data_IF_163714543646
#
_entry.id   IF_163714543646
#
_cell.length_a   1.000
_cell.length_b   1.000
_cell.length_c   1.000
_cell.angle_alpha   90.00
_cell.angle_beta   90.00
_cell.angle_gamma   90.00
#
_symmetry.space_group_name_H-M   'P 1'
#
loop_
_entity.id
_entity.type
_entity.pdbx_description
1 polymer ?
#
# COMPACT_ATOMS: atom_id res chain seq x y z
N UNK A 1 4.36 -20.27 13.55
CA UNK A 1 3.69 -20.45 11.97
C UNK A 1 2.73 -18.91 12.21
N UNK A 2 3.40 -18.48 11.38
CA UNK A 2 3.03 -16.68 10.93
C UNK A 2 1.70 -16.85 10.44
N UNK A 3 0.32 -16.71 11.02
CA UNK A 3 -0.85 -16.35 10.67
C UNK A 3 -1.14 -15.23 9.86
N UNK A 4 -0.76 -14.79 8.56
CA UNK A 4 -0.81 -14.21 7.40
C UNK A 4 -2.62 -14.29 7.20
N UNK A 5 -3.45 -12.83 7.40
CA UNK A 5 -4.75 -13.59 7.38
C UNK A 5 -4.71 -12.95 5.70
N UNK A 6 -5.50 -13.66 4.91
CA UNK A 6 -6.03 -13.61 3.50
C UNK A 6 -7.45 -13.12 3.35
N UNK A 7 -6.95 -11.77 2.42
CA UNK A 7 -7.97 -10.93 2.31
C UNK A 7 -8.17 -10.42 1.23
N UNK A 8 -9.05 -10.43 0.34
CA UNK A 8 -9.37 -9.82 -1.19
C UNK A 8 -8.61 -8.75 -1.19
N UNK A 9 -7.96 -8.40 -2.10
CA UNK A 9 -7.38 -6.81 -2.06
C UNK A 9 -7.45 -6.76 -3.81
N UNK A 10 -8.02 -5.56 -4.28
CA UNK A 10 -7.92 -5.06 -5.65
C UNK A 10 -6.28 -5.23 -6.10
N UNK A 11 -6.14 -5.46 -7.18
CA UNK A 11 -5.13 -5.88 -8.02
C UNK A 11 -3.79 -6.97 -7.50
N UNK A 12 -4.15 -7.74 -6.78
CA UNK A 12 -3.84 -8.74 -6.24
C UNK A 12 -4.10 -10.12 -6.52
N UNK A 13 -3.66 -10.81 -7.13
CA UNK A 13 -3.84 -12.38 -7.36
C UNK A 13 -3.47 -13.32 -7.17
N UNK A 14 -3.69 -14.02 -5.98
CA UNK A 14 -2.83 -15.04 -5.49
C UNK A 14 -2.84 -16.33 -6.36
N UNK A 15 -3.62 -16.67 -7.19
CA UNK A 15 -3.80 -17.84 -8.45
C UNK A 15 -3.40 -16.68 -9.58
N UNK A 16 -1.93 -16.59 -10.02
CA UNK A 16 -1.28 -16.43 -11.34
C UNK A 16 -2.06 -17.63 -12.45
N UNK A 17 -3.27 -17.48 -12.49
CA UNK A 17 -3.62 -18.34 -13.57
C UNK A 17 -4.38 -17.62 -15.06
N UNK A 18 -3.29 -17.25 -15.54
CA UNK A 18 -3.43 -16.50 -16.54
C UNK A 18 -3.63 -18.00 -17.73
N UNK A 19 -5.07 -18.15 -17.61
CA UNK A 19 -5.62 -18.99 -18.94
C UNK A 19 -5.84 -18.04 -20.20
N UNK A 20 -4.86 -18.13 -20.67
CA UNK A 20 -4.69 -17.54 -22.20
C UNK A 20 -5.23 -19.45 -22.98
N UNK A 21 -6.69 -19.31 -23.42
CA UNK A 21 -7.28 -20.39 -23.89
C UNK A 21 -7.55 -19.77 -24.99
N UNK A 22 -7.75 -20.51 -26.63
CA UNK A 22 -8.45 -20.00 -27.58
C UNK A 22 -9.80 -20.33 -27.38
N UNK A 23 -10.78 -19.09 -28.59
CA UNK A 23 -12.00 -19.79 -29.48
C UNK A 23 -12.41 -20.98 -29.21
N UNK A 24 -13.65 -20.56 -28.37
CA UNK A 24 -14.96 -21.18 -28.79
C UNK A 24 -16.34 -20.80 -27.71
N UNK A 25 -16.52 -19.59 -27.37
CA UNK A 25 -17.09 -19.45 -25.75
C UNK A 25 -17.95 -18.42 -24.95
N UNK A 26 -18.85 -17.32 -26.55
CA UNK A 26 -19.84 -16.45 -26.30
C UNK A 26 -20.70 -16.67 -25.45
N UNK A 27 -21.91 -17.95 -25.04
CA UNK A 27 -22.54 -18.56 -24.44
C UNK A 27 -21.90 -18.87 -22.95
N UNK A 28 -20.90 -18.96 -22.88
CA UNK A 28 -20.51 -19.21 -21.23
C UNK A 28 -20.15 -18.23 -20.52
N UNK A 29 -19.43 -17.08 -21.60
CA UNK A 29 -19.19 -15.76 -20.63
C UNK A 29 -20.16 -14.90 -20.59
N UNK A 30 -21.37 -15.32 -21.07
CA UNK A 30 -22.47 -14.81 -20.50
C UNK A 30 -23.21 -15.73 -19.13
N UNK A 31 -22.72 -16.77 -19.45
CA UNK A 31 -23.30 -17.62 -18.18
C UNK A 31 -22.58 -17.42 -16.59
N UNK A 32 -21.38 -16.78 -16.94
CA UNK A 32 -20.45 -16.28 -16.21
C UNK A 32 -21.22 -15.09 -15.74
N UNK A 33 -21.02 -14.04 -16.36
CA UNK A 33 -22.09 -12.57 -15.93
C UNK A 33 -23.37 -12.81 -15.22
N UNK A 34 -24.37 -13.82 -15.29
CA UNK A 34 -25.93 -13.59 -15.28
C UNK A 34 -25.43 -14.87 -13.52
N UNK A 35 -24.60 -16.02 -13.99
CA UNK A 35 -24.34 -16.08 -11.96
C UNK A 35 -23.86 -15.25 -11.57
N UNK A 36 -22.62 -14.58 -11.87
CA UNK A 36 -21.87 -13.15 -10.90
C UNK A 36 -23.27 -12.64 -10.50
N UNK A 37 -24.04 -11.74 -11.17
CA UNK A 37 -25.27 -11.15 -10.74
C UNK A 37 -26.25 -11.86 -9.79
N UNK A 38 -26.77 -12.71 -9.97
CA UNK A 38 -27.41 -14.03 -8.62
C UNK A 38 -26.18 -14.50 -8.18
N UNK A 39 -25.07 -14.63 -7.91
CA UNK A 39 -24.53 -15.26 -6.52
C UNK A 39 -24.13 -13.63 -5.96
N UNK A 40 -24.51 -12.47 -6.34
CA UNK A 40 -23.22 -11.36 -5.74
C UNK A 40 -21.91 -11.44 -5.99
N UNK A 41 -21.64 -12.36 -6.91
CA UNK A 41 -19.84 -12.57 -6.50
C UNK A 41 -19.15 -11.64 -6.76
N UNK A 42 -18.06 -11.21 -6.40
CA UNK A 42 -17.17 -9.88 -6.93
C UNK A 42 -16.07 -10.47 -7.99
N UNK A 43 -16.23 -9.86 -9.38
CA UNK A 43 -15.34 -10.01 -10.13
C UNK A 43 -14.70 -8.87 -10.42
N UNK A 44 -13.27 -9.62 -10.53
CA UNK A 44 -11.89 -8.63 -11.17
C UNK A 44 -11.68 -8.97 -12.54
N UNK A 45 -11.05 -7.43 -13.45
CA UNK A 45 -10.74 -7.14 -14.80
C UNK A 45 -9.89 -5.62 -15.36
N UNK A 46 -9.22 -5.84 -15.59
CA UNK A 46 -8.06 -4.88 -16.69
C UNK A 46 -9.53 -4.11 -16.92
N UNK A 47 -9.07 -2.30 -16.44
CA UNK A 47 -9.52 -1.65 -17.06
C UNK A 47 -8.93 -1.09 -18.24
N UNK A 48 -9.98 -1.60 -19.53
CA UNK A 48 -9.05 -1.53 -21.12
C UNK A 48 -9.22 -0.28 -21.69
N UNK A 49 -9.94 0.37 -21.50
CA UNK A 49 -10.42 1.78 -21.96
C UNK A 49 -11.56 3.03 -20.88
N UNK A 50 -11.91 3.90 -22.00
CA UNK A 50 -12.76 4.84 -21.42
C UNK A 50 -13.13 5.00 -22.49
N UNK A 51 -15.01 5.40 -22.23
CA UNK A 51 -15.67 4.89 -22.99
C UNK A 51 -16.68 6.25 -22.58
N UNK A 52 -17.72 7.07 -23.28
CA UNK A 52 -18.58 8.03 -22.98
C UNK A 52 -19.92 7.45 -23.62
N UNK A 53 -20.65 7.08 -22.32
CA UNK A 53 -22.15 6.29 -22.43
C UNK A 53 -23.03 7.59 -22.23
N UNK A 54 -24.10 7.31 -22.59
CA UNK A 54 -25.25 8.08 -22.48
C UNK A 54 -26.43 7.26 -22.14
N UNK A 55 -27.26 7.78 -20.90
CA UNK A 55 -28.37 7.53 -20.37
C UNK A 55 -29.60 8.55 -20.82
N UNK A 56 -30.32 8.53 -21.68
CA UNK A 56 -31.34 9.70 -22.03
C UNK A 56 -30.53 10.64 -22.66
N UNK A 57 -30.38 12.06 -22.18
CA UNK A 57 -29.74 13.38 -22.80
C UNK A 57 -28.74 13.65 -21.92
N UNK A 58 -28.07 12.99 -20.50
CA UNK A 58 -26.97 13.19 -20.26
C UNK A 58 -25.49 11.78 -20.75
N UNK A 59 -24.68 12.48 -21.13
CA UNK A 59 -23.19 11.85 -21.14
C UNK A 59 -22.52 11.60 -20.21
N UNK A 60 -21.89 10.44 -19.96
CA UNK A 60 -21.32 10.14 -18.45
C UNK A 60 -19.90 9.25 -18.87
N UNK A 61 -18.23 9.46 -18.42
CA UNK A 61 -17.82 8.81 -18.77
C UNK A 61 -17.90 7.51 -17.85
N UNK A 62 -17.40 6.22 -19.12
CA UNK A 62 -17.50 4.90 -18.35
C UNK A 62 -16.02 4.20 -18.69
N UNK A 63 -15.41 3.35 -17.41
CA UNK A 63 -14.36 2.87 -17.51
C UNK A 63 -14.83 1.50 -18.54
N UNK A 64 -14.15 0.96 -19.56
CA UNK A 64 -14.63 -0.09 -20.19
C UNK A 64 -13.78 -1.71 -19.43
N UNK A 65 -14.55 -2.41 -18.87
CA UNK A 65 -13.70 -3.83 -18.68
C UNK A 65 -14.35 -5.05 -19.39
N UNK A 66 -13.82 -6.25 -19.46
CA UNK A 66 -14.41 -7.42 -20.01
C UNK A 66 -14.66 -8.68 -19.01
N UNK A 67 -15.66 -9.17 -19.40
CA UNK A 67 -15.59 -10.70 -18.70
C UNK A 67 -15.31 -11.46 -19.92
N UNK A 68 -14.93 -12.35 -20.27
CA UNK A 68 -14.32 -13.00 -21.57
C UNK A 68 -14.18 -12.24 -22.48
N UNK A 69 -15.56 -12.23 -23.77
CA UNK A 69 -15.85 -11.98 -24.43
C UNK A 69 -16.92 -10.62 -24.38
N UNK A 70 -17.66 -10.66 -23.25
CA UNK A 70 -18.94 -9.86 -22.66
C UNK A 70 -18.17 -8.39 -22.56
N UNK A 71 -18.57 -7.05 -23.30
CA UNK A 71 -18.02 -6.05 -22.44
C UNK A 71 -18.90 -5.44 -21.49
N UNK A 72 -18.03 -5.00 -20.52
CA UNK A 72 -18.63 -4.05 -19.09
C UNK A 72 -18.36 -3.34 -19.46
N UNK A 73 -19.71 -2.20 -18.99
CA UNK A 73 -19.14 -0.43 -18.72
C UNK A 73 -19.26 -0.32 -17.32
N UNK A 74 -18.10 0.59 -16.22
CA UNK A 74 -18.45 1.26 -15.27
C UNK A 74 -18.44 2.44 -15.04
N UNK A 75 -20.18 3.42 -14.63
CA UNK A 75 -19.86 4.48 -14.78
C UNK A 75 -18.32 5.46 -13.70
N UNK A 76 -18.84 6.79 -14.40
CA UNK A 76 -18.01 7.23 -13.26
C UNK A 76 -18.23 7.78 -11.69
N UNK A 77 -19.49 7.09 -11.70
CA UNK A 77 -20.47 7.55 -10.47
C UNK A 77 -19.71 6.12 -9.65
N UNK A 78 -19.69 4.78 -10.21
CA UNK A 78 -19.67 3.81 -9.26
C UNK A 78 -18.10 3.34 -9.35
N UNK A 79 -16.75 4.05 -9.91
CA UNK A 79 -15.87 3.90 -10.08
C UNK A 79 -14.76 3.93 -8.73
N UNK A 80 -15.92 5.06 -7.42
CA UNK A 80 -15.48 5.46 -6.38
C UNK A 80 -13.57 6.53 -6.73
N UNK A 81 -14.18 7.48 -8.05
CA UNK A 81 -13.38 8.71 -8.19
C UNK A 81 -13.78 9.82 -8.43
N UNK A 82 -13.06 11.14 -8.13
CA UNK A 82 -14.07 12.51 -8.58
C UNK A 82 -13.88 13.01 -10.06
N UNK A 83 -12.94 12.80 -10.16
CA UNK A 83 -12.70 13.33 -11.59
C UNK A 83 -12.36 12.28 -13.02
N UNK A 84 -12.13 12.48 -14.18
CA UNK A 84 -11.80 12.04 -15.78
C UNK A 84 -10.02 11.92 -15.51
N UNK A 85 -9.51 11.93 -14.91
CA UNK A 85 -7.99 12.11 -14.88
C UNK A 85 -7.94 10.95 -13.92
N UNK A 86 -8.58 11.02 -12.72
CA UNK A 86 -8.40 9.51 -12.17
C UNK A 86 -8.52 8.49 -12.76
N UNK A 87 -9.86 8.30 -13.31
CA UNK A 87 -10.10 7.65 -14.73
C UNK A 87 -9.16 6.83 -15.49
N UNK A 88 -8.65 8.08 -15.82
CA UNK A 88 -7.34 8.10 -16.74
C UNK A 88 -6.41 6.82 -16.16
N UNK A 89 -6.08 7.03 -14.85
CA UNK A 89 -4.81 6.31 -14.20
C UNK A 89 -5.50 4.57 -13.85
N UNK A 90 -6.42 4.66 -13.84
CA UNK A 90 -7.02 2.98 -13.47
C UNK A 90 -7.20 2.74 -15.04
N UNK A 91 -6.62 3.22 -16.17
CA UNK A 91 -6.64 2.39 -17.34
C UNK A 91 -5.23 1.73 -16.97
N UNK A 92 -5.39 -0.18 -17.64
CA UNK A 92 -4.32 -1.11 -17.17
C UNK A 92 -4.14 -1.34 -16.13
N UNK A 93 -5.20 -1.28 -14.83
CA UNK A 93 -5.19 -1.78 -13.46
C UNK A 93 -6.43 -2.73 -13.43
N UNK A 94 -6.40 -3.61 -12.67
CA UNK A 94 -7.35 -4.95 -12.44
C UNK A 94 -8.36 -3.97 -11.12
N UNK A 95 -9.63 -4.06 -11.45
CA UNK A 95 -10.38 -3.54 -10.48
C UNK A 95 -11.29 -4.48 -9.96
N UNK A 96 -11.90 -4.41 -9.21
CA UNK A 96 -13.04 -5.32 -8.85
C UNK A 96 -14.08 -4.88 -8.77
N UNK A 97 -15.13 -5.32 -9.35
CA UNK A 97 -16.63 -4.95 -9.11
C UNK A 97 -17.59 -5.99 -9.02
N UNK A 98 -18.85 -5.71 -9.07
CA UNK A 98 -19.81 -6.38 -8.85
C UNK A 98 -20.96 -5.80 -10.04
N UNK A 99 -21.29 -7.44 -11.05
CA UNK A 99 -22.82 -6.87 -11.96
C UNK A 99 -23.90 -6.40 -11.56
N UNK A 100 -23.95 -5.35 -12.01
CA UNK A 100 -26.16 -4.08 -11.60
C UNK A 100 -26.85 -4.42 -12.63
N UNK A 101 -26.43 -4.06 -13.75
CA UNK A 101 -27.08 -4.07 -14.95
C UNK A 101 -26.95 -4.98 -15.94
N UNK A 102 -27.97 -5.57 -17.14
CA UNK A 102 -27.76 -6.40 -18.15
C UNK A 102 -28.12 -5.34 -19.37
N UNK A 103 -27.70 -5.23 -20.01
CA UNK A 103 -28.70 -5.34 -21.71
C UNK A 103 -28.02 -5.72 -22.58
N UNK A 104 -28.85 -6.58 -22.75
CA UNK A 104 -28.57 -7.92 -23.90
C UNK A 104 -28.85 -7.46 -24.99
N UNK A 105 -29.29 -6.17 -25.28
CA UNK A 105 -29.40 -5.58 -27.15
C UNK A 105 -28.63 -5.04 -27.40
N UNK A 106 -27.68 -4.37 -26.44
CA UNK A 106 -26.60 -3.64 -26.49
C UNK A 106 -25.06 -4.93 -26.36
N UNK A 107 -25.53 -6.16 -26.27
CA UNK A 107 -24.91 -7.31 -25.52
C UNK A 107 -23.66 -6.16 -24.45
N UNK A 108 -23.80 -5.84 -23.85
CA UNK A 108 -23.59 -5.20 -22.48
C UNK A 108 -23.37 -5.31 -21.31
N UNK A 109 -22.82 -5.43 -19.69
CA UNK A 109 -23.41 -5.33 -18.81
C UNK A 109 -22.66 -3.96 -18.16
N UNK A 110 -23.24 -3.76 -17.10
CA UNK A 110 -23.08 -2.29 -16.12
C UNK A 110 -22.68 -3.44 -14.56
N UNK A 111 -21.43 -2.14 -14.23
CA UNK A 111 -20.50 -2.99 -13.48
C UNK A 111 -20.82 -1.98 -12.49
N UNK A 112 -20.67 -2.46 -10.83
CA UNK A 112 -20.41 -1.22 -9.70
C UNK A 112 -19.19 -1.73 -8.91
N UNK A 113 -18.18 -1.01 -9.38
CA UNK A 113 -16.94 -0.78 -8.68
C UNK A 113 -16.89 -0.49 -6.83
N UNK A 114 -17.35 0.64 -6.71
CA UNK A 114 -18.03 1.24 -5.11
C UNK A 114 -18.44 -0.14 -4.35
N UNK A 115 -19.77 -0.71 -5.10
CA UNK A 115 -20.54 -1.58 -4.65
C UNK A 115 -19.59 -3.21 -4.25
N UNK A 116 -18.59 -3.28 -4.85
CA UNK A 116 -17.60 -4.27 -4.94
C UNK A 116 -16.77 -4.25 -3.63
N UNK A 117 -16.24 -2.83 -3.35
CA UNK A 117 -15.23 -2.76 -2.74
C UNK A 117 -15.95 -2.70 -0.99
N UNK A 118 -17.63 -1.95 -0.73
CA UNK A 118 -18.23 -2.07 -0.20
C UNK A 118 -18.92 -3.75 0.82
N UNK A 119 -18.32 -4.56 -0.59
CA UNK A 119 -18.78 -6.16 0.30
C UNK A 119 -17.25 -6.80 0.59
N UNK A 120 -16.52 -6.21 -0.11
CA UNK A 120 -15.48 -6.81 0.31
C UNK A 120 -14.75 -6.10 2.30
N UNK A 121 -15.39 -5.16 2.25
CA UNK A 121 -14.73 -3.82 3.56
C UNK A 121 -16.29 -4.91 4.60
N UNK A 122 -17.14 -5.41 4.09
CA UNK A 122 -18.20 -6.30 5.11
C UNK A 122 -17.40 -7.45 5.94
N UNK A 123 -16.58 -8.18 4.52
CA UNK A 123 -16.36 -9.52 5.24
C UNK A 123 -15.07 -9.25 5.94
N UNK A 124 -14.09 -7.95 5.31
CA UNK A 124 -12.78 -7.80 6.16
C UNK A 124 -12.90 -7.83 7.48
N UNK A 125 -14.25 -6.37 7.62
CA UNK A 125 -14.56 -5.92 9.03
C UNK A 125 -14.61 -6.92 9.84
N UNK A 126 -15.26 -8.45 9.52
CA UNK A 126 -15.63 -9.66 10.80
C UNK A 126 -14.49 -10.22 10.64
N UNK A 127 -13.31 -9.98 9.67
CA UNK A 127 -12.45 -10.91 10.30
C UNK A 127 -11.29 -10.05 10.79
N UNK A 128 -10.73 -8.86 10.70
CA UNK A 128 -9.67 -8.07 11.41
C UNK A 128 -9.85 -7.74 12.96
N UNK A 129 -8.80 -8.22 13.99
CA UNK A 129 -8.36 -7.75 14.82
C UNK A 129 -6.76 -7.39 15.20
N UNK A 130 -6.98 -6.48 16.24
CA UNK A 130 -5.51 -5.74 16.55
C UNK A 130 -4.34 -7.26 16.69
N UNK A 131 -3.33 -7.04 16.05
CA UNK A 131 -1.79 -7.70 16.38
C UNK A 131 -2.23 -8.57 14.71
N UNK A 132 -3.22 -8.99 14.21
CA UNK A 132 -3.07 -9.64 13.37
C UNK A 132 -2.03 -9.20 12.17
N UNK A 133 -1.36 -9.80 11.02
CA UNK A 133 -0.37 -8.99 10.29
C UNK A 133 -1.51 -9.70 8.61
N UNK A 134 -1.50 -8.78 7.73
CA UNK A 134 -2.18 -8.74 6.66
C UNK A 134 -1.22 -7.93 5.81
N UNK A 135 -1.83 -8.26 4.11
CA UNK A 135 -1.05 -7.92 3.04
C UNK A 135 -2.05 -6.88 2.33
N UNK A 136 -1.81 -6.03 2.58
CA UNK A 136 -2.04 -4.48 2.03
C UNK A 136 -1.70 -4.13 0.42
N UNK A 137 -2.73 -3.12 -0.35
CA UNK A 137 -2.08 -2.65 -1.27
C UNK A 137 -1.91 -1.06 -1.31
N UNK A 138 -0.82 -0.89 -1.49
CA UNK A 138 -0.54 1.15 -1.51
C UNK A 138 -1.43 1.44 -2.43
N UNK A 139 -2.69 2.07 -1.91
CA UNK A 139 -3.41 3.09 -2.63
C UNK A 139 -2.64 4.56 -2.95
N UNK A 140 -2.36 5.26 -2.04
CA UNK A 140 -1.71 6.56 -2.23
C UNK A 140 -0.22 6.89 -1.19
N UNK A 141 0.41 7.68 -1.65
CA UNK A 141 1.61 7.67 -0.61
C UNK A 141 2.11 9.30 -0.88
N UNK A 142 1.94 9.85 0.62
CA UNK A 142 2.31 11.07 1.04
C UNK A 142 3.64 11.27 1.98
N UNK A 143 4.39 12.27 2.14
CA UNK A 143 5.97 12.26 2.47
C UNK A 143 5.60 11.13 3.89
N UNK A 144 5.03 11.95 4.67
CA UNK A 144 5.25 11.03 6.17
C UNK A 144 3.75 10.29 6.29
N UNK A 145 3.33 9.92 5.49
CA UNK A 145 1.75 9.05 5.62
C UNK A 145 1.61 8.16 4.41
N UNK A 146 1.20 6.65 4.43
CA UNK A 146 0.62 6.39 3.16
C UNK A 146 -0.51 5.36 3.69
N UNK A 147 -1.50 5.76 2.50
CA UNK A 147 -3.03 4.96 2.73
C UNK A 147 -3.14 3.51 1.98
N UNK A 148 -3.11 2.62 2.76
CA UNK A 148 -3.30 1.44 2.39
C UNK A 148 -4.69 0.39 2.34
N UNK A 149 -4.82 0.25 1.31
CA UNK A 149 -6.55 -0.90 1.13
C UNK A 149 -5.81 -2.56 1.73
N UNK A 150 -6.91 -2.58 2.57
CA UNK A 150 -6.93 -4.19 3.19
C UNK A 150 -8.45 -4.35 2.62
N UNK A 151 -8.41 -5.42 1.69
CA UNK A 151 -9.32 -5.65 1.29
C UNK A 151 -11.21 -4.35 1.23
N UNK A 152 -10.70 -3.51 0.99
CA UNK A 152 -11.94 -2.45 0.96
C UNK A 152 -11.98 -2.14 2.16
N UNK A 153 -10.86 -1.94 3.24
CA UNK A 153 -10.76 -1.29 4.35
C UNK A 153 -9.43 -0.09 3.96
N UNK A 154 -9.67 0.94 4.59
CA UNK A 154 -8.64 1.92 4.30
C UNK A 154 -7.88 2.08 5.60
N UNK A 155 -6.42 1.91 5.76
CA UNK A 155 -5.45 1.46 6.86
C UNK A 155 -4.25 2.43 6.64
N UNK A 156 -4.26 3.31 7.85
CA UNK A 156 -3.10 4.41 7.78
C UNK A 156 -1.55 3.84 8.36
N UNK A 157 -0.59 4.03 7.32
CA UNK A 157 0.49 3.60 7.66
C UNK A 157 1.66 5.07 8.15
N UNK A 158 1.77 5.39 9.45
CA UNK A 158 2.50 6.47 9.15
C UNK A 158 4.04 6.03 9.17
N UNK A 159 5.05 7.37 9.03
CA UNK A 159 6.55 7.26 8.64
C UNK A 159 6.95 5.93 9.39
N UNK A 160 6.65 6.52 11.30
CA UNK A 160 7.82 5.82 12.05
C UNK A 160 7.39 4.21 12.14
N UNK A 161 6.54 4.25 11.28
CA UNK A 161 5.83 2.79 11.49
C UNK A 161 5.98 2.27 10.00
N UNK A 162 7.12 2.73 9.33
CA UNK A 162 7.18 1.69 8.08
C UNK A 162 8.33 1.09 7.89
N UNK A 163 9.17 1.51 8.77
CA UNK A 163 10.81 0.84 9.09
C UNK A 163 11.34 1.44 10.47
N UNK A 164 12.80 0.42 10.35
CA UNK A 164 13.68 1.09 11.65
C UNK A 164 14.47 2.03 11.06
N UNK A 165 14.85 3.36 11.23
CA UNK A 165 15.65 4.04 11.23
C UNK A 165 15.42 5.19 10.49
N UNK A 166 16.00 6.47 10.09
CA UNK A 166 15.80 7.22 9.45
C UNK A 166 15.00 7.17 8.84
N UNK A 167 13.64 7.70 8.54
CA UNK A 167 13.05 7.55 7.00
C UNK A 167 12.44 9.55 6.88
N UNK A 168 13.17 9.84 5.76
CA UNK A 168 12.24 11.29 5.71
C UNK A 168 11.49 11.93 4.76
N UNK A 169 11.31 10.60 3.88
CA UNK A 169 9.99 10.85 2.73
C UNK A 169 9.73 9.41 2.29
N UNK A 170 8.60 8.54 2.76
CA UNK A 170 8.12 7.26 2.28
C UNK A 170 7.87 7.56 0.44
N UNK A 171 8.07 8.63 0.04
CA UNK A 171 7.52 8.55 -1.61
C UNK A 171 8.78 8.10 -2.01
N UNK A 172 10.24 7.85 -1.63
CA UNK A 172 10.71 7.28 -2.20
C UNK A 172 11.49 6.05 -1.82
N UNK A 173 10.78 5.27 -1.06
CA UNK A 173 10.24 4.17 -0.22
C UNK A 173 9.49 3.16 -0.95
N UNK A 174 8.17 3.77 -1.54
CA UNK A 174 7.31 2.75 -1.53
C UNK A 174 6.64 3.25 -2.69
N UNK A 175 5.86 3.19 -4.01
CA UNK A 175 5.30 3.34 -4.55
C UNK A 175 3.18 2.95 -4.38
N UNK A 176 2.83 3.68 -5.81
CA UNK A 176 1.18 3.79 -5.52
C UNK A 176 0.98 2.18 -6.12
N UNK A 177 0.47 1.48 -5.72
CA UNK A 177 -0.15 0.00 -6.28
C UNK A 177 0.82 -0.92 -5.68
N UNK A 178 1.81 -0.84 -4.84
CA UNK A 178 3.42 -1.69 -4.13
C UNK A 178 2.38 -2.83 -3.15
N UNK A 179 2.74 -3.51 -2.61
CA UNK A 179 1.86 -4.58 -2.16
C UNK A 179 2.59 -4.80 -0.59
N UNK A 180 2.39 -4.40 0.27
CA UNK A 180 3.39 -4.69 1.85
C UNK A 180 2.55 -5.01 2.74
N UNK A 181 3.24 -6.66 3.46
CA UNK A 181 2.88 -7.24 4.85
C UNK A 181 2.76 -6.20 6.15
N UNK A 182 1.64 -5.94 6.83
CA UNK A 182 1.31 -4.83 7.61
C UNK A 182 0.87 -5.69 8.82
N UNK A 183 1.03 -5.03 9.68
CA UNK A 183 0.70 -5.52 11.50
C UNK A 183 -0.55 -4.41 12.04
N UNK A 184 -1.66 -4.97 11.83
CA UNK A 184 -2.55 -3.82 12.56
C UNK A 184 -2.27 -3.61 14.25
N UNK A 185 -2.18 -2.48 14.08
CA UNK A 185 -2.20 -2.12 15.56
C UNK A 185 -2.93 -1.18 16.40
N UNK A 186 -3.96 -1.11 15.45
CA UNK A 186 -5.08 -0.45 16.27
C UNK A 186 -6.14 -0.67 15.27
N UNK A 187 -7.49 -1.20 15.46
CA UNK A 187 -8.80 -1.11 14.80
C UNK A 187 -9.74 -0.39 15.32
N UNK A 188 -10.51 0.64 15.20
CA UNK A 188 -11.70 1.45 15.66
C UNK A 188 -12.73 0.96 14.22
N UNK A 189 -13.91 0.04 14.94
CA UNK A 189 -14.91 -0.46 13.88
C UNK A 189 -15.50 0.48 14.04
N UNK A 190 -15.71 1.32 14.99
CA UNK A 190 -17.05 2.40 14.98
C UNK A 190 -16.46 3.79 14.06
N UNK A 191 -15.19 3.93 14.19
CA UNK A 191 -15.37 5.12 13.51
C UNK A 191 -14.29 4.63 11.67
N UNK A 192 -14.51 2.98 11.92
CA UNK A 192 -13.62 2.40 10.47
C UNK A 192 -12.27 2.98 9.93
N UNK A 193 -11.41 2.99 11.00
CA UNK A 193 -10.52 3.22 10.92
C UNK A 193 -9.22 2.57 11.39
N UNK A 194 -8.06 2.36 10.61
CA UNK A 194 -7.46 0.88 11.19
C UNK A 194 -5.91 1.74 10.77
N UNK A 195 -5.22 1.71 12.18
CA UNK A 195 -3.53 1.91 12.18
C UNK A 195 -2.83 0.67 11.90
N UNK A 196 -1.67 0.93 11.04
CA UNK A 196 -1.06 -0.77 10.50
C UNK A 196 0.33 -0.08 11.04
N UNK A 197 1.34 -1.33 10.73
CA UNK A 197 2.86 -1.29 11.11
C UNK A 197 3.44 -2.24 10.07
N UNK A 198 4.48 -1.83 9.44
CA UNK A 198 5.38 -2.46 8.16
C UNK A 198 6.59 -2.60 9.43
N UNK A 199 6.93 -1.79 10.12
CA UNK A 199 8.11 -2.12 11.53
C UNK A 199 8.40 -2.98 12.20
N UNK A 200 6.47 -3.47 12.72
CA UNK A 200 6.52 -4.28 13.06
C UNK A 200 6.69 -5.99 12.79
N UNK A 201 6.16 -6.38 11.16
CA UNK A 201 6.66 -7.34 10.76
C UNK A 201 8.22 -7.52 10.39
N UNK A 202 9.20 -6.43 10.72
CA UNK A 202 10.49 -6.72 10.39
C UNK A 202 10.97 -6.98 11.56
N UNK A 203 12.54 -7.72 11.52
CA UNK A 203 13.57 -8.08 12.88
C UNK A 203 13.66 -7.08 13.04
N UNK A 204 13.77 -6.84 14.78
CA UNK A 204 14.24 -5.57 15.31
C UNK A 204 15.88 -5.40 15.18
N UNK A 205 16.45 -4.75 14.70
CA UNK A 205 17.48 -4.62 15.10
C UNK A 205 18.39 -4.14 15.84
N UNK A 206 17.92 -3.95 17.30
CA UNK A 206 17.59 -3.83 18.26
C UNK A 206 18.25 -4.57 19.77
N UNK A 207 17.60 -5.88 19.26
CA UNK A 207 17.81 -7.09 19.95
C UNK A 207 19.43 -7.35 20.36
N UNK A 208 20.41 -7.30 19.43
CA UNK A 208 21.86 -7.59 19.64
C UNK A 208 22.48 -6.38 19.55
N UNK A 209 21.76 -5.10 19.89
CA UNK A 209 22.65 -3.77 19.66
C UNK A 209 24.20 -3.61 20.50
N UNK A 210 24.09 -4.26 21.50
CA UNK A 210 25.35 -4.32 22.85
C UNK A 210 26.56 -5.32 22.60
N UNK A 211 26.13 -6.17 21.37
CA UNK A 211 27.52 -7.01 20.72
C UNK A 211 27.74 -6.42 19.56
N UNK A 212 27.33 -5.48 18.97
CA UNK A 212 27.78 -4.63 17.83
C UNK A 212 28.63 -3.02 17.97
N UNK A 213 28.19 -2.81 18.64
CA UNK A 213 28.36 -1.25 19.48
C UNK A 213 28.79 -1.01 20.97
N UNK A 214 30.19 -0.24 20.87
CA UNK A 214 30.75 -0.33 22.27
C UNK A 214 30.66 1.34 22.31
N UNK A 215 30.12 1.28 23.56
CA UNK A 215 30.53 3.00 24.45
C UNK A 215 31.89 3.32 24.36
N UNK A 216 32.09 4.45 23.74
CA UNK A 216 33.40 5.25 23.34
C UNK A 216 34.51 4.15 22.55
N UNK A 217 33.05 3.17 21.15
CA UNK A 217 33.90 3.01 20.40
C UNK A 217 33.84 3.86 18.95
N UNK A 218 34.83 3.57 17.86
CA UNK A 218 34.47 4.39 16.67
C UNK A 218 34.14 3.78 15.73
N UNK A 219 33.31 4.12 15.05
CA UNK A 219 33.01 3.45 13.81
C UNK A 219 31.84 4.34 12.64
N UNK A 220 32.46 3.77 11.15
CA UNK A 220 31.99 4.49 10.31
C UNK A 220 30.18 4.36 9.71
N UNK A 221 30.09 5.60 9.45
CA UNK A 221 28.55 5.58 9.22
C UNK A 221 28.32 6.62 8.18
N UNK A 222 26.99 6.40 7.69
CA UNK A 222 26.50 7.28 6.49
C UNK A 222 25.52 8.25 6.91
N UNK A 223 25.75 9.64 6.67
CA UNK A 223 24.54 10.91 7.19
C UNK A 223 23.10 10.04 6.22
N UNK A 224 22.05 9.89 7.23
CA UNK A 224 20.72 9.67 6.65
C UNK A 224 20.17 10.72 6.75
N UNK A 225 20.05 11.51 7.48
CA UNK A 225 19.47 12.63 7.41
C UNK A 225 20.28 14.16 8.31
N UNK A 226 19.69 15.52 7.90
CA UNK A 226 20.40 16.98 8.77
C UNK A 226 19.23 17.19 9.02
N UNK A 227 18.72 17.57 10.40
CA UNK A 227 17.83 18.57 10.66
C UNK A 227 17.99 19.42 11.36
N UNK A 228 17.46 20.65 12.39
CA UNK A 228 17.88 21.61 12.94
C UNK A 228 18.67 21.36 14.14
N UNK A 229 18.10 20.50 14.87
CA UNK A 229 19.09 19.48 16.01
C UNK A 229 19.96 19.45 15.46
N UNK A 230 20.58 18.44 14.76
CA UNK A 230 21.49 17.18 14.75
C UNK A 230 21.50 16.33 13.04
N UNK A 231 22.36 15.25 12.95
CA UNK A 231 22.48 15.00 12.08
C UNK A 231 21.91 13.04 12.51
N UNK A 232 21.13 12.88 11.72
CA UNK A 232 21.26 11.35 11.67
C UNK A 232 22.41 10.36 11.16
N UNK A 233 22.80 9.65 11.65
CA UNK A 233 24.00 8.68 10.91
C UNK A 233 23.64 6.94 11.19
N UNK A 234 23.24 6.79 10.08
CA UNK A 234 23.22 5.46 10.09
C UNK A 234 24.61 4.64 10.35
N UNK A 235 24.49 4.05 11.02
CA UNK A 235 25.26 3.04 11.56
C UNK A 235 25.04 1.48 11.00
N UNK A 236 24.22 0.78 10.59
CA UNK A 236 23.60 -0.25 10.52
C UNK A 236 22.18 -0.12 9.86
N UNK A 237 21.67 -1.18 8.90
CA UNK A 237 20.65 -0.89 8.49
C UNK A 237 19.52 -1.18 9.96
N UNK A 238 18.49 0.01 9.51
CA UNK A 238 17.50 0.21 10.82
C UNK A 238 17.95 1.21 12.13
N UNK A 239 19.60 0.88 12.17
CA UNK A 239 20.23 1.55 13.38
C UNK A 239 21.22 3.06 13.24
N UNK A 240 20.15 4.24 13.77
CA UNK A 240 20.78 5.52 13.44
C UNK A 240 21.35 5.82 14.41
N UNK A 241 22.71 6.77 14.39
CA UNK A 241 23.67 7.72 16.11
C UNK A 241 22.67 8.90 15.55
N UNK A 242 22.21 9.86 16.60
CA UNK A 242 22.18 11.19 16.98
C UNK A 242 23.44 12.11 17.36
N UNK A 243 23.87 12.83 16.61
CA UNK A 243 24.46 13.87 17.17
C UNK A 243 24.78 15.25 16.19
N UNK A 244 25.62 16.09 17.49
CA UNK A 244 25.32 17.40 17.14
C UNK A 244 26.14 17.53 15.82
N UNK A 245 25.32 19.02 14.93
CA UNK A 245 25.72 19.69 14.25
C UNK A 245 27.64 20.27 14.28
N UNK A 246 28.35 19.69 13.54
CA UNK A 246 29.75 20.27 13.53
C UNK A 246 29.92 21.69 13.19
N UNK A 247 30.73 22.54 14.15
CA UNK A 247 31.41 24.16 14.19
C UNK A 247 32.18 24.48 12.99
N UNK A 248 31.91 23.54 12.12
CA UNK A 248 33.31 24.00 10.75
C UNK A 248 32.63 23.25 9.62
N UNK A 249 31.93 22.59 9.93
CA UNK A 249 31.97 21.63 8.37
C UNK A 249 30.25 21.06 8.14
N UNK A 250 29.65 21.02 6.83
CA UNK A 250 28.40 21.29 6.65
C UNK A 250 28.69 19.52 5.93
N UNK A 251 27.35 18.64 6.56
CA UNK A 251 27.27 17.46 6.52
C UNK A 251 25.95 17.40 5.51
N UNK A 252 25.61 16.67 4.40
CA UNK A 252 24.79 16.08 3.34
C UNK A 252 24.25 15.22 3.21
N UNK A 253 23.60 15.07 3.48
CA UNK A 253 22.92 12.92 3.45
C UNK A 253 23.61 12.46 2.27
N UNK A 254 24.39 11.11 2.40
CA UNK A 254 24.69 10.52 1.58
C UNK A 254 26.56 10.39 2.33
N UNK A 255 26.84 11.87 3.25
CA UNK A 255 28.48 11.46 3.52
C UNK A 255 28.75 10.77 4.35
N UNK A 256 29.86 10.02 4.25
CA UNK A 256 30.86 9.33 5.34
C UNK A 256 31.20 10.07 6.24
N UNK A 257 31.16 9.15 7.40
CA UNK A 257 31.25 9.84 8.31
C UNK A 257 32.35 9.22 9.89
N UNK A 258 33.23 9.35 10.35
CA UNK A 258 33.72 8.59 11.26
C UNK A 258 33.20 9.07 12.62
N UNK A 259 32.22 8.60 13.49
CA UNK A 259 31.66 9.16 14.93
C UNK A 259 31.85 7.82 15.93
N UNK A 260 32.53 8.57 17.36
CA UNK A 260 32.36 7.94 18.53
C UNK A 260 31.04 7.72 19.55
N UNK A 261 30.71 6.68 19.62
CA UNK A 261 29.31 6.66 20.27
C UNK A 261 29.69 7.17 21.55
N UNK A 262 29.14 7.96 22.54
CA UNK A 262 28.42 8.85 23.66
C UNK A 262 27.88 7.24 25.03
N UNK A 263 26.73 7.43 24.01
CA UNK A 263 25.91 6.66 25.00
C UNK A 263 24.82 5.92 24.06
N UNK A 264 24.24 4.57 24.40
CA UNK A 264 23.30 3.61 24.07
C UNK A 264 21.98 3.34 24.68
N UNK A 265 21.00 4.00 24.50
CA UNK A 265 20.11 3.63 25.31
C UNK A 265 19.07 2.62 24.27
N UNK A 266 18.94 1.27 24.72
CA UNK A 266 18.24 0.34 24.36
C UNK A 266 16.88 0.23 24.37
N UNK A 267 16.31 0.81 25.68
CA UNK A 267 14.96 0.68 25.85
C UNK A 267 13.85 1.37 24.97
N UNK A 268 14.65 3.53 24.42
CA UNK A 268 14.41 4.13 23.64
C UNK A 268 14.57 4.16 22.48
N UNK A 269 15.87 2.64 22.34
CA UNK A 269 15.88 2.54 20.82
C UNK A 269 16.99 3.83 20.03
N UNK A 270 17.76 4.34 21.09
CA UNK A 270 18.51 5.97 21.24
C UNK A 270 19.98 5.78 20.94
N UNK A 271 21.24 6.12 20.11
CA UNK A 271 22.49 6.01 20.67
C UNK A 271 22.17 7.74 19.76
N UNK A 272 23.42 7.86 21.02
CA UNK A 272 24.14 9.16 20.92
C UNK A 272 25.77 8.99 20.32
N UNK A 273 25.92 9.77 19.60
CA UNK A 273 27.27 9.95 19.43
C UNK A 273 28.17 11.45 18.99
N UNK A 274 29.25 11.45 18.96
CA UNK A 274 30.16 12.55 18.11
C UNK A 274 30.90 12.37 16.48
N UNK A 275 30.70 12.83 15.93
CA UNK A 275 31.49 12.85 15.14
C UNK A 275 32.89 13.00 15.20
N UNK A 276 33.77 12.89 14.45
CA UNK A 276 35.21 12.41 15.25
C UNK A 276 35.49 13.28 13.81
N UNK A 277 35.35 13.33 12.50
CA UNK A 277 35.89 13.27 11.11
C UNK A 277 34.74 13.13 10.01
N UNK A 278 34.92 14.23 8.95
CA UNK A 278 34.15 13.16 7.59
C UNK A 278 35.55 12.30 6.86
N UNK A 279 34.84 11.58 6.43
CA UNK A 279 35.86 11.05 5.48
C UNK A 279 34.99 11.03 3.72
#
# INVERSE_FOLDING_TARGET
MDQTLQVLVEGYDINQEVVAGNHQEHDKDWEEVYRSRQTNTIMQSEVIGIEENSLGEKTFPCAVVYIGNVKGIVPLEFMNVENYRDLRRMTGQKIAFKVVGLDKKANLFIANRTAAIEHMAGATWKKIETGLVVLGVVRRVARNLIHVDIGGVSAKLEIDEYGYGWNDDLRKEVKEGDHLKVKLLSVDKDKKTVKISRKATLPNPWDNISNRFSVDGEYVGTVSGVVNYGNFINLAPGIDALTQHMRFTKLSTGDKVLVKIRDINVKDQKINAKIVRKI
#
